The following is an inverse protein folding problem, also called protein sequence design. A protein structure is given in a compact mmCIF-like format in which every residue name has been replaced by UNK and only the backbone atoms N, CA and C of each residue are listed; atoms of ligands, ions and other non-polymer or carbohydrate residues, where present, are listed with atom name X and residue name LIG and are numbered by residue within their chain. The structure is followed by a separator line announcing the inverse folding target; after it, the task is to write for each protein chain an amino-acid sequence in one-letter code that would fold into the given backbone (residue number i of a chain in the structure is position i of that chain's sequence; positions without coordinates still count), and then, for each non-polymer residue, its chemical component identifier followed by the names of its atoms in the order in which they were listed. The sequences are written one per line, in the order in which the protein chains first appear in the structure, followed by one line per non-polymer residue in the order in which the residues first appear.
data_IF_347784298808
#
_entry.id   IF_347784298808
#
_cell.length_a   1.000
_cell.length_b   1.000
_cell.length_c   1.000
_cell.angle_alpha   90.00
_cell.angle_beta   90.00
_cell.angle_gamma   90.00
#
_symmetry.space_group_name_H-M   'P 1'
#
loop_
_entity.id
_entity.type
_entity.pdbx_description
1 polymer ?
#
# COMPACT_ATOMS: atom_id res chain seq x y z
N UNK A 1 -0.07 18.55 8.43
CA UNK A 1 -0.77 17.49 8.26
C UNK A 1 -0.59 15.87 7.94
N UNK A 2 -0.67 15.29 8.26
CA UNK A 2 -0.73 13.82 7.95
C UNK A 2 -1.02 13.06 7.17
N UNK A 3 0.17 13.32 6.09
CA UNK A 3 0.58 12.40 4.92
C UNK A 3 0.52 11.24 5.12
N UNK A 4 -0.73 10.43 4.78
CA UNK A 4 -0.55 8.79 4.93
C UNK A 4 -0.86 8.46 3.91
N UNK A 5 -0.43 7.07 3.31
CA UNK A 5 -0.57 6.08 2.46
C UNK A 5 -1.75 5.72 1.68
N UNK A 6 -2.80 6.15 2.96
CA UNK A 6 -4.28 5.51 3.18
C UNK A 6 -5.16 6.63 3.35
N UNK A 7 -6.59 6.69 2.46
CA UNK A 7 -7.54 6.99 2.93
C UNK A 7 -8.30 6.57 4.19
N UNK A 8 -8.16 7.77 5.22
CA UNK A 8 -8.59 7.32 6.23
C UNK A 8 -9.50 8.46 6.36
N UNK A 9 -10.63 7.72 7.49
CA UNK A 9 -12.06 8.43 8.25
C UNK A 9 -11.75 8.74 9.93
N UNK A 10 -11.58 9.32 10.23
CA UNK A 10 -11.55 9.91 11.51
C UNK A 10 -12.96 10.04 12.05
N UNK A 11 -13.56 9.06 13.07
CA UNK A 11 -14.92 9.47 13.67
C UNK A 11 -14.44 10.02 15.36
N UNK A 12 -15.15 11.21 15.84
CA UNK A 12 -15.06 11.65 17.17
C UNK A 12 -16.54 11.00 17.76
N UNK A 13 -15.46 10.16 18.60
CA UNK A 13 -16.43 8.97 18.95
C UNK A 13 -17.09 10.09 20.43
N UNK A 14 -16.54 10.75 21.31
CA UNK A 14 -16.76 11.67 22.01
C UNK A 14 -18.36 12.26 21.81
N UNK A 15 -17.93 12.83 21.12
CA UNK A 15 -18.92 14.08 20.39
C UNK A 15 -20.51 12.71 19.74
N UNK A 16 -19.81 12.01 19.46
CA UNK A 16 -21.12 11.38 19.16
C UNK A 16 -21.71 10.31 20.04
N UNK A 17 -21.31 9.91 21.54
CA UNK A 17 -21.92 9.61 22.88
C UNK A 17 -22.64 11.05 23.25
N UNK A 18 -22.46 12.51 22.91
CA UNK A 18 -22.88 13.22 23.79
C UNK A 18 -24.28 14.10 22.93
N UNK A 19 -24.23 13.64 21.89
CA UNK A 19 -25.48 13.02 20.69
C UNK A 19 -26.33 12.13 20.50
N UNK A 20 -26.16 10.63 20.62
CA UNK A 20 -26.54 9.68 20.61
C UNK A 20 -28.02 9.75 21.26
N UNK A 21 -29.13 9.40 20.91
CA UNK A 21 -30.35 9.55 21.49
C UNK A 21 -30.85 8.18 21.41
N UNK A 22 -30.25 7.25 20.03
CA UNK A 22 -30.90 6.08 19.73
C UNK A 22 -30.56 5.23 18.89
N UNK A 23 -30.77 3.74 18.96
CA UNK A 23 -29.74 2.89 17.98
C UNK A 23 -30.72 2.32 17.07
N UNK A 24 -30.71 3.21 15.98
CA UNK A 24 -31.28 3.44 14.53
C UNK A 24 -31.50 1.86 13.41
N UNK A 25 -29.80 2.34 13.27
CA UNK A 25 -29.32 1.36 12.37
C UNK A 25 -27.29 0.88 13.58
N UNK A 26 -27.36 -0.36 12.13
CA UNK A 26 -26.23 -1.46 12.90
C UNK A 26 -25.18 -0.51 13.39
N UNK A 27 -24.98 0.23 12.48
CA UNK A 27 -24.03 1.73 12.18
C UNK A 27 -23.58 2.24 13.92
N UNK A 28 -24.88 2.20 14.09
CA UNK A 28 -25.12 3.56 15.59
C UNK A 28 -24.77 2.18 16.90
N UNK A 29 -25.50 1.04 16.52
CA UNK A 29 -24.54 0.49 17.32
C UNK A 29 -23.48 -0.08 17.73
N UNK A 30 -22.96 -0.60 16.60
CA UNK A 30 -21.34 -0.57 16.36
C UNK A 30 -20.21 0.90 17.14
N UNK A 31 -21.10 1.99 16.73
CA UNK A 31 -20.60 3.40 17.37
C UNK A 31 -20.75 2.98 18.72
N UNK A 32 -21.41 3.24 19.23
CA UNK A 32 -22.16 3.06 21.04
C UNK A 32 -21.39 1.78 21.39
N UNK A 33 -21.18 0.48 20.85
CA UNK A 33 -20.46 -0.39 21.22
C UNK A 33 -18.84 0.04 21.45
N UNK A 34 -18.18 0.51 20.55
CA UNK A 34 -16.65 0.88 20.71
C UNK A 34 -16.78 2.53 21.63
N UNK A 35 -17.94 3.12 21.49
CA UNK A 35 -17.38 4.36 22.38
C UNK A 35 -17.85 4.15 23.83
N UNK A 36 -18.51 3.36 24.40
CA UNK A 36 -19.52 3.35 25.40
C UNK A 36 -18.42 2.03 26.31
N UNK A 37 -18.20 2.02 27.32
CA UNK A 37 -18.23 0.57 28.37
C UNK A 37 -19.02 0.20 29.55
N UNK A 38 -20.82 1.19 29.54
CA UNK A 38 -21.61 1.23 30.58
C UNK A 38 -22.11 0.17 30.31
N UNK A 39 -22.99 -0.74 31.14
CA UNK A 39 -23.83 -2.16 31.35
C UNK A 39 -24.93 -1.49 30.49
N UNK A 40 -25.24 -0.28 30.65
CA UNK A 40 -26.52 0.40 30.22
C UNK A 40 -27.07 0.40 28.71
N UNK A 41 -25.59 0.74 28.18
CA UNK A 41 -25.38 1.10 26.88
C UNK A 41 -25.23 -0.29 25.58
N UNK A 42 -24.37 -0.97 26.77
CA UNK A 42 -23.95 -2.42 25.95
C UNK A 42 -25.72 -3.12 26.39
N UNK A 43 -25.95 -3.40 27.07
CA UNK A 43 -27.63 -4.06 27.15
C UNK A 43 -28.31 -3.25 25.79
N UNK A 44 -28.49 -1.98 25.85
CA UNK A 44 -29.22 -1.93 24.91
C UNK A 44 -28.98 -1.85 23.08
N UNK A 45 -27.56 -1.76 23.20
CA UNK A 45 -27.07 -2.54 21.94
C UNK A 45 -27.10 -4.09 21.66
N UNK A 46 -27.23 -4.93 22.91
CA UNK A 46 -27.28 -6.64 22.59
C UNK A 46 -28.73 -6.71 22.65
N UNK A 47 -30.00 -5.80 22.80
CA UNK A 47 -30.95 -5.91 23.22
C UNK A 47 -31.95 -5.85 21.34
N UNK A 48 -31.21 -4.51 20.37
CA UNK A 48 -31.57 -4.25 19.26
C UNK A 48 -30.34 -5.12 18.38
N UNK A 49 -29.37 -5.79 18.93
CA UNK A 49 -28.59 -6.46 17.80
C UNK A 49 -27.59 -7.61 18.57
N UNK A 50 -28.80 -9.16 19.03
CA UNK A 50 -28.31 -10.07 19.81
C UNK A 50 -26.83 -10.45 19.53
N UNK A 51 -26.17 -10.09 18.38
CA UNK A 51 -25.25 -10.80 17.29
C UNK A 51 -23.80 -10.19 18.15
N UNK A 52 -23.79 -9.30 19.06
CA UNK A 52 -23.26 -8.23 19.75
C UNK A 52 -22.76 -8.80 20.94
N UNK A 53 -23.56 -10.10 21.35
CA UNK A 53 -23.85 -10.72 22.74
C UNK A 53 -22.39 -11.73 22.84
N UNK A 54 -21.62 -12.52 21.90
CA UNK A 54 -20.48 -12.88 22.02
C UNK A 54 -19.18 -11.93 21.75
N UNK A 55 -19.47 -11.07 20.89
CA UNK A 55 -18.75 -10.02 20.86
C UNK A 55 -18.18 -9.20 21.97
N UNK A 56 -19.64 -8.98 22.80
CA UNK A 56 -19.10 -8.36 24.04
C UNK A 56 -18.49 -9.12 25.30
N UNK A 57 -18.85 -10.35 25.28
CA UNK A 57 -17.75 -11.61 26.13
C UNK A 57 -16.41 -11.79 25.69
N UNK A 58 -16.47 -11.79 24.46
CA UNK A 58 -14.53 -11.79 24.07
C UNK A 58 -13.98 -10.64 23.96
N UNK A 59 -14.34 -9.45 24.09
CA UNK A 59 -14.08 -8.17 24.19
C UNK A 59 -13.84 -7.99 25.98
N UNK A 60 -14.93 -8.23 26.61
CA UNK A 60 -14.66 -8.63 28.02
C UNK A 60 -13.56 -9.37 28.08
N UNK A 61 -13.52 -10.32 28.03
CA UNK A 61 -12.35 -11.30 28.52
C UNK A 61 -11.31 -11.02 28.06
N UNK A 62 -10.66 -10.35 27.41
CA UNK A 62 -9.44 -10.12 26.55
C UNK A 62 -8.83 -8.59 28.33
N UNK A 63 -10.12 -7.79 29.18
CA UNK A 63 -9.82 -7.43 30.17
C UNK A 63 -9.00 -8.36 31.38
N UNK A 64 -8.91 -9.59 31.44
CA UNK A 64 -8.15 -10.68 32.02
C UNK A 64 -6.78 -11.25 31.45
N UNK A 65 -7.46 -10.93 30.25
CA UNK A 65 -6.07 -11.16 29.11
C UNK A 65 -4.94 -10.94 28.61
N UNK A 66 -5.00 -9.58 29.55
CA UNK A 66 -4.06 -8.08 29.14
C UNK A 66 -2.65 -8.67 28.24
N UNK A 67 -1.81 -9.10 28.51
CA UNK A 67 -0.52 -10.25 28.33
C UNK A 67 -1.02 -10.46 26.53
N UNK A 68 -2.06 -11.38 26.85
CA UNK A 68 -1.79 -12.42 25.28
C UNK A 68 -2.52 -11.48 24.67
N UNK A 69 -3.25 -10.18 24.74
CA UNK A 69 -3.96 -8.75 23.79
C UNK A 69 -2.98 -8.67 23.40
N UNK A 70 -2.03 -7.86 24.33
CA UNK A 70 -0.94 -6.79 23.81
C UNK A 70 0.22 -7.48 22.79
N UNK A 71 0.38 -8.92 23.10
CA UNK A 71 0.95 -10.10 22.08
C UNK A 71 0.21 -10.21 20.89
N UNK A 72 -1.34 -9.98 21.09
CA UNK A 72 -2.22 -10.45 19.79
C UNK A 72 -2.15 -9.42 18.88
N UNK A 73 -2.27 -7.82 19.36
CA UNK A 73 -1.98 -6.49 18.80
C UNK A 73 -0.58 -7.05 18.27
N UNK A 74 0.85 -6.69 18.79
CA UNK A 74 1.89 -6.59 18.71
C UNK A 74 2.43 -7.37 17.20
N UNK A 75 1.62 -8.71 17.26
CA UNK A 75 1.45 -9.37 16.19
C UNK A 75 0.65 -8.92 14.81
N UNK A 76 -0.08 -9.01 14.82
CA UNK A 76 -0.93 -8.44 14.11
C UNK A 76 0.03 -7.18 13.68
N UNK A 77 0.36 -6.03 13.82
CA UNK A 77 0.79 -5.01 13.77
C UNK A 77 1.98 -5.53 12.61
N UNK A 78 3.11 -6.44 13.44
CA UNK A 78 4.36 -7.15 12.85
C UNK A 78 3.88 -7.55 11.52
N UNK A 79 3.16 -8.56 11.40
CA UNK A 79 2.03 -8.99 9.99
C UNK A 79 1.86 -7.76 9.26
N UNK A 80 1.60 -6.71 9.68
CA UNK A 80 1.28 -5.36 9.00
C UNK A 80 2.18 -4.73 8.01
N UNK A 81 3.18 -4.67 8.98
CA UNK A 81 4.45 -3.80 8.65
C UNK A 81 5.02 -4.89 7.68
N UNK A 82 5.68 -6.29 7.44
CA UNK A 82 5.87 -7.37 7.07
C UNK A 82 5.29 -7.51 5.79
N UNK A 83 4.12 -7.52 5.46
CA UNK A 83 3.23 -7.44 3.90
C UNK A 83 3.16 -6.54 3.66
N UNK A 84 3.76 -5.21 3.97
CA UNK A 84 4.26 -3.81 3.66
C UNK A 84 5.33 -3.54 2.90
N UNK A 85 6.11 -4.15 3.52
CA UNK A 85 8.06 -4.25 3.12
C UNK A 85 7.80 -4.97 1.68
N UNK A 86 7.03 -6.41 1.93
CA UNK A 86 7.41 -7.50 0.52
C UNK A 86 6.73 -6.54 -0.29
N UNK A 87 5.13 -5.92 -0.36
CA UNK A 87 4.77 -4.96 -1.75
C UNK A 87 5.75 -4.03 -1.97
N UNK A 88 6.08 -3.64 -0.99
CA UNK A 88 7.14 -2.30 -1.26
C UNK A 88 8.43 -2.86 -2.42
N UNK A 89 9.13 -4.07 -1.99
CA UNK A 89 10.37 -4.88 -2.15
C UNK A 89 9.64 -5.06 -3.53
N UNK A 90 8.58 -5.64 -3.91
CA UNK A 90 7.90 -6.13 -5.32
C UNK A 90 7.60 -4.88 -6.28
N UNK A 91 7.44 -4.07 -5.95
CA UNK A 91 7.30 -2.86 -6.39
C UNK A 91 8.20 -1.83 -7.23
N UNK A 92 9.07 -1.90 -6.19
CA UNK A 92 10.49 -1.27 -6.36
C UNK A 92 11.66 -2.41 -7.42
N UNK A 93 11.05 -3.82 -7.57
CA UNK A 93 11.44 -5.70 -8.91
C UNK A 93 11.15 -4.80 -9.70
N UNK A 94 9.86 -4.51 -9.61
CA UNK A 94 8.90 -4.16 -11.16
C UNK A 94 10.04 -2.85 -11.77
N UNK A 95 9.93 -2.20 -11.48
CA UNK A 95 10.42 -0.36 -11.38
C UNK A 95 11.88 -0.69 -11.72
N UNK A 96 12.38 -1.56 -11.40
CA UNK A 96 13.77 -1.67 -11.75
C UNK A 96 14.05 -2.86 -13.08
N UNK A 97 12.89 -3.66 -13.12
CA UNK A 97 12.88 -4.26 -14.18
C UNK A 97 12.95 -3.46 -15.67
N UNK A 98 11.49 -2.68 -15.36
CA UNK A 98 10.95 -2.06 -16.17
C UNK A 98 12.46 -0.97 -16.83
N UNK A 99 13.04 -0.35 -15.91
CA UNK A 99 14.40 0.72 -16.36
C UNK A 99 15.11 -0.38 -16.60
N UNK A 100 15.94 -1.23 -16.65
CA UNK A 100 16.23 -2.19 -17.60
C UNK A 100 16.41 -2.27 -18.88
N UNK A 101 15.13 -2.75 -18.98
CA UNK A 101 14.38 -3.50 -20.26
C UNK A 101 14.42 -1.68 -20.93
N UNK A 102 14.34 -0.35 -20.43
CA UNK A 102 14.14 0.50 -20.91
C UNK A 102 15.46 1.32 -21.69
N UNK A 103 16.66 1.05 -20.53
CA UNK A 103 17.82 0.96 -20.90
C UNK A 103 18.63 0.07 -22.41
N UNK A 104 18.60 -1.17 -22.16
CA UNK A 104 18.51 -2.21 -23.07
C UNK A 104 18.20 -1.93 -24.26
N UNK A 105 16.70 -1.39 -24.80
CA UNK A 105 16.48 -1.04 -25.63
C UNK A 105 17.06 0.83 -26.65
N UNK A 106 17.20 1.52 -25.63
CA UNK A 106 18.28 2.79 -26.00
C UNK A 106 19.38 2.66 -26.29
N UNK A 107 20.18 1.36 -25.52
CA UNK A 107 21.57 1.16 -25.91
C UNK A 107 21.65 0.10 -27.00
N UNK A 108 20.70 -0.28 -27.48
CA UNK A 108 20.48 -1.05 -28.60
C UNK A 108 20.28 -0.09 -30.17
N UNK A 109 18.78 0.89 -29.16
CA UNK A 109 19.03 2.06 -30.75
C UNK A 109 20.48 2.28 -31.15
N UNK A 110 21.41 2.85 -29.48
CA UNK A 110 22.80 3.75 -30.09
C UNK A 110 23.45 3.02 -30.78
N UNK A 111 23.06 1.71 -30.31
CA UNK A 111 24.24 1.17 -31.60
C UNK A 111 24.34 0.78 -32.44
N UNK A 112 22.76 0.91 -33.20
CA UNK A 112 22.09 0.84 -34.35
C UNK A 112 22.63 2.29 -35.45
N UNK A 113 22.48 3.03 -34.17
CA UNK A 113 22.60 4.73 -35.10
C UNK A 113 24.25 4.87 -35.45
N UNK A 114 25.10 4.21 -34.13
CA UNK A 114 26.12 4.17 -34.33
C UNK A 114 26.52 3.26 -35.40
N UNK A 115 26.59 2.49 -36.00
CA UNK A 115 26.53 1.13 -36.67
C UNK A 115 26.28 1.72 -38.16
N UNK A 116 25.33 2.80 -38.30
CA UNK A 116 24.80 3.34 -39.49
C UNK A 116 25.55 4.49 -39.95
N UNK A 117 26.35 5.23 -38.84
CA UNK A 117 27.00 6.79 -38.78
C UNK A 117 28.69 6.14 -39.08
N UNK A 118 29.08 4.92 -38.87
CA UNK A 118 30.27 3.96 -39.18
C UNK A 118 29.89 3.51 -40.94
N UNK A 119 29.00 2.79 -41.18
CA UNK A 119 28.87 2.49 -42.73
C UNK A 119 28.66 3.77 -43.04
N UNK A 120 28.26 4.76 -43.39
CA UNK A 120 28.24 6.29 -43.88
C UNK A 120 29.63 6.77 -44.23
N UNK A 121 30.55 6.68 -42.97
CA UNK A 121 31.52 7.08 -42.92
C UNK A 121 32.49 6.23 -44.01
N UNK A 122 32.16 5.19 -44.09
CA UNK A 122 32.97 4.22 -44.66
C UNK A 122 32.43 4.16 -46.17
N UNK A 123 31.44 4.68 -46.79
CA UNK A 123 30.80 4.60 -47.68
C UNK A 123 30.88 5.97 -48.56
N UNK A 124 31.74 7.08 -47.66
CA UNK A 124 31.29 8.51 -47.86
C UNK A 124 33.13 8.71 -47.80
N UNK A 125 33.60 7.84 -47.55
CA UNK A 125 35.19 8.11 -47.90
C UNK A 125 35.83 7.74 -49.61
N UNK A 126 36.24 8.57 -49.82
CA UNK A 126 36.45 8.97 -51.77
C UNK A 126 37.89 7.95 -51.38
N UNK A 127 37.52 6.88 -52.25
CA UNK A 127 38.55 5.95 -53.10
C UNK A 127 39.61 7.39 -54.09
N UNK A 128 40.67 7.59 -52.98
CA UNK A 128 41.68 8.16 -53.27
C UNK A 128 42.35 6.83 -54.36
N UNK A 129 42.18 6.78 -55.62
CA UNK A 129 42.91 5.88 -57.01
C UNK A 129 43.96 6.92 -57.41
N UNK A 130 45.37 6.53 -56.42
CA UNK A 130 46.72 6.57 -56.65
C UNK A 130 46.56 5.69 -58.02
N UNK A 131 46.32 6.01 -59.08
CA UNK A 131 47.02 5.35 -60.71
C UNK A 131 47.76 6.19 -61.45
N UNK A 132 48.86 6.00 -60.73
CA UNK A 132 49.86 6.07 -61.70
C UNK A 132 49.74 6.79 -63.24
N UNK A 133 50.74 7.84 -63.22
CA UNK A 133 51.10 8.28 -64.59
C UNK A 133 52.18 7.62 -64.59
N UNK A 134 51.67 7.42 -66.27
CA UNK A 134 52.54 6.53 -67.00
C UNK A 134 52.30 6.86 -68.17
N UNK A 135 53.39 7.57 -69.13
CA UNK A 135 53.85 7.62 -70.42
C UNK A 135 52.71 8.50 -71.40
#
# INVERSE_FOLDING_TARGET
ELDMLQEYLLIPLDIFRENHQNISRKLDAWLLFIASDQPCDIREVIEAYPEFTELYREVFDFRYHKKELVSMYSEALRILDQNTVELMVELQQEEIKALREENLRLQKLLDQKNNERRLRVRYSSPRISHGTSAK
#
